data_IF_953202556870
#
_entry.id   IF_953202556870
#
_cell.length_a   1.000
_cell.length_b   1.000
_cell.length_c   1.000
_cell.angle_alpha   90.00
_cell.angle_beta   90.00
_cell.angle_gamma   90.00
#
_symmetry.space_group_name_H-M   'P 1'
#
loop_
_entity.id
_entity.type
_entity.pdbx_description
1 polymer ?
#
# COMPACT_ATOMS: atom_id res chain seq x y z
N UNK A 1 28.73 -19.66 -41.26
CA UNK A 1 29.31 -18.53 -40.41
C UNK A 1 28.98 -18.19 -39.25
N UNK A 2 29.35 -19.05 -38.08
CA UNK A 2 28.99 -18.79 -37.25
C UNK A 2 29.33 -17.02 -36.40
N UNK A 3 28.76 -16.80 -35.55
CA UNK A 3 29.00 -16.49 -34.10
C UNK A 3 27.65 -14.94 -33.88
N UNK A 4 26.90 -15.54 -33.41
CA UNK A 4 25.67 -14.92 -32.57
C UNK A 4 26.09 -14.09 -31.69
N UNK A 5 26.42 -12.57 -31.83
CA UNK A 5 26.46 -11.58 -31.02
C UNK A 5 25.33 -11.43 -29.72
N UNK A 6 25.28 -12.46 -28.82
CA UNK A 6 24.85 -12.34 -27.35
C UNK A 6 25.65 -11.05 -26.80
N UNK A 7 25.04 -9.74 -26.73
CA UNK A 7 25.74 -9.17 -25.75
C UNK A 7 25.29 -9.45 -24.28
N UNK A 8 26.05 -9.98 -23.71
CA UNK A 8 25.73 -10.11 -22.19
C UNK A 8 26.18 -8.93 -21.37
N UNK A 9 25.57 -7.81 -21.32
CA UNK A 9 26.03 -6.74 -19.83
C UNK A 9 25.43 -7.40 -18.51
N UNK A 10 26.27 -8.08 -17.79
CA UNK A 10 26.21 -8.35 -16.75
C UNK A 10 25.93 -6.93 -15.79
N UNK A 11 24.32 -6.87 -14.85
CA UNK A 11 24.00 -6.34 -14.38
C UNK A 11 25.01 -6.61 -12.68
N UNK A 12 25.61 -5.71 -12.55
CA UNK A 12 26.53 -5.37 -11.58
C UNK A 12 25.99 -4.66 -10.71
N UNK A 13 25.20 -5.49 -9.60
CA UNK A 13 24.81 -4.90 -8.52
C UNK A 13 25.64 -4.69 -8.00
N UNK A 14 26.32 -3.33 -7.72
CA UNK A 14 27.07 -2.96 -6.67
C UNK A 14 26.29 -3.11 -5.46
N UNK A 15 25.66 -3.66 -4.47
CA UNK A 15 25.51 -3.37 -3.26
C UNK A 15 26.29 -2.27 -2.48
N UNK A 16 25.60 -1.19 -2.14
CA UNK A 16 26.25 -0.27 -1.72
C UNK A 16 25.53 -0.34 -0.07
N UNK A 17 26.32 -0.16 0.37
CA UNK A 17 25.78 -0.14 2.00
C UNK A 17 24.45 0.81 2.53
N UNK A 18 24.03 0.93 1.30
CA UNK A 18 22.64 1.75 1.45
C UNK A 18 21.45 1.53 0.69
N UNK A 19 21.80 0.82 -0.12
CA UNK A 19 21.11 0.07 -0.94
C UNK A 19 19.66 -0.48 -0.35
N UNK A 20 19.78 -1.49 0.70
CA UNK A 20 18.97 -2.32 1.94
C UNK A 20 18.47 -1.14 2.24
N UNK A 21 19.06 0.19 2.80
CA UNK A 21 18.27 1.47 3.66
C UNK A 21 17.17 1.86 2.64
N UNK A 22 17.61 2.22 1.55
CA UNK A 22 17.17 2.89 0.78
C UNK A 22 15.22 1.87 0.61
N UNK A 23 15.91 0.63 -0.18
CA UNK A 23 14.84 -0.35 -0.55
C UNK A 23 13.45 -0.20 0.42
N UNK A 24 14.57 -0.31 1.86
CA UNK A 24 13.28 -0.44 2.81
C UNK A 24 12.58 0.64 3.14
N UNK A 25 13.09 2.03 2.95
CA UNK A 25 12.59 3.06 2.84
C UNK A 25 11.28 3.10 1.81
N UNK A 26 11.68 3.18 0.57
CA UNK A 26 10.66 2.89 -0.16
C UNK A 26 9.62 1.72 -0.46
N UNK A 27 9.86 0.65 0.16
CA UNK A 27 9.41 -0.26 0.30
C UNK A 27 7.72 -0.13 1.26
N UNK A 28 8.75 0.67 2.56
CA UNK A 28 7.64 1.12 3.61
C UNK A 28 6.57 2.14 3.18
N UNK A 29 7.48 3.46 2.44
CA UNK A 29 5.99 3.95 1.92
C UNK A 29 5.37 3.49 1.25
N UNK A 30 5.72 2.70 0.22
CA UNK A 30 5.03 1.99 -1.03
C UNK A 30 3.90 0.97 -0.44
N UNK A 31 3.96 0.17 1.14
CA UNK A 31 2.71 -0.31 1.34
C UNK A 31 2.32 0.03 2.56
N UNK A 32 2.65 1.74 2.81
CA UNK A 32 1.42 2.08 4.24
C UNK A 32 1.01 3.90 3.16
N UNK A 33 1.72 3.64 2.02
CA UNK A 33 0.95 5.01 1.39
C UNK A 33 -0.24 5.08 0.75
N UNK A 34 -0.90 6.10 1.81
CA UNK A 34 -2.48 6.36 1.48
C UNK A 34 -2.36 7.25 0.38
N UNK A 35 -3.17 7.01 -0.70
CA UNK A 35 -3.59 8.04 -1.52
C UNK A 35 -5.10 9.17 -0.95
N UNK A 36 -4.62 9.87 -0.42
CA UNK A 36 -5.77 11.39 0.04
C UNK A 36 -6.10 11.94 -1.48
N UNK A 37 -7.53 11.26 -1.74
CA UNK A 37 -8.29 11.96 -2.61
C UNK A 37 -7.99 13.46 -2.34
N UNK A 38 -7.99 14.35 -3.28
CA UNK A 38 -7.10 15.18 -2.95
C UNK A 38 -8.38 16.23 -2.36
N UNK A 39 -8.68 16.90 -1.47
CA UNK A 39 -9.35 17.96 -1.05
C UNK A 39 -9.29 19.21 -2.01
N UNK A 40 -8.05 19.45 -2.54
CA UNK A 40 -7.72 20.53 -3.42
C UNK A 40 -7.39 19.92 -4.79
N UNK A 41 -7.72 19.68 -5.65
CA UNK A 41 -7.80 19.46 -7.30
C UNK A 41 -6.36 19.88 -8.19
N UNK A 42 -5.25 19.47 -7.45
CA UNK A 42 -3.80 19.45 -8.12
C UNK A 42 -3.23 17.56 -8.22
N UNK A 43 -3.06 17.55 -9.53
CA UNK A 43 -2.89 16.29 -9.70
C UNK A 43 -1.36 16.02 -9.49
N UNK A 44 -0.86 16.60 -8.58
CA UNK A 44 0.52 16.43 -7.91
C UNK A 44 0.25 15.08 -7.32
N UNK A 45 1.26 14.30 -7.26
CA UNK A 45 1.33 13.08 -6.52
C UNK A 45 1.53 13.50 -5.14
N UNK A 46 1.18 13.86 -3.95
CA UNK A 46 0.60 14.05 -2.52
C UNK A 46 0.85 12.66 -2.06
N UNK A 47 1.80 11.83 -1.92
CA UNK A 47 1.66 10.87 -1.16
C UNK A 47 2.15 11.11 0.02
N UNK A 48 1.08 10.96 1.11
CA UNK A 48 1.03 11.04 2.74
C UNK A 48 1.33 9.44 3.17
N UNK A 49 1.85 9.41 4.26
CA UNK A 49 1.75 8.73 5.18
C UNK A 49 0.64 8.76 6.49
N UNK A 50 -0.45 8.41 6.77
CA UNK A 50 -1.23 8.58 7.64
C UNK A 50 -1.12 7.36 9.21
N UNK A 51 -0.42 8.20 9.80
CA UNK A 51 -0.06 7.74 11.47
C UNK A 51 -1.78 7.45 12.04
N UNK A 52 -1.36 6.21 12.43
CA UNK A 52 -2.60 5.05 13.03
C UNK A 52 -3.71 4.41 11.89
N UNK A 53 -3.48 5.36 11.34
CA UNK A 53 -4.80 4.76 9.74
C UNK A 53 -3.92 3.51 9.17
N UNK A 54 -2.49 4.11 8.84
CA UNK A 54 -2.00 2.74 8.23
C UNK A 54 -1.91 1.34 8.85
N UNK A 55 -1.85 1.36 10.20
CA UNK A 55 -2.10 0.07 10.97
C UNK A 55 -3.47 -0.76 10.98
N UNK A 56 -3.97 0.12 10.00
CA UNK A 56 -5.24 -0.80 10.18
C UNK A 56 -5.12 -2.22 8.70
N UNK A 57 -5.58 -3.19 9.19
CA UNK A 57 -5.96 -4.24 7.91
C UNK A 57 -6.59 -3.79 7.06
N UNK A 58 -6.71 -4.48 5.30
CA UNK A 58 -7.18 -4.70 4.60
C UNK A 58 -8.41 -5.94 4.99
N UNK A 59 -9.66 -5.01 4.70
CA UNK A 59 -10.56 -6.52 4.22
C UNK A 59 -11.68 -6.14 3.22
N UNK A 60 -12.54 -7.00 2.69
CA UNK A 60 -12.99 -6.53 1.28
C UNK A 60 -14.71 -6.55 2.15
N UNK A 61 -14.62 -6.91 3.04
CA UNK A 61 -16.33 -7.03 4.16
C UNK A 61 -16.21 -4.94 4.84
N UNK A 62 -17.40 -4.81 4.41
CA UNK A 62 -17.63 -3.21 5.26
C UNK A 62 -17.34 -3.63 6.84
N UNK A 63 -16.43 -3.47 6.92
CA UNK A 63 -16.47 -3.02 9.09
C UNK A 63 -16.42 -1.32 9.45
N UNK A 64 -16.05 -0.56 8.54
CA UNK A 64 -15.86 0.73 8.54
C UNK A 64 -16.23 1.92 7.47
N UNK A 65 -16.43 2.83 8.31
CA UNK A 65 -15.82 3.80 7.21
C UNK A 65 -15.06 4.66 7.64
N UNK A 66 -14.18 5.54 6.49
CA UNK A 66 -13.56 6.65 7.23
C UNK A 66 -13.83 7.78 5.91
N UNK A 67 -14.27 9.09 6.86
CA UNK A 67 -13.84 10.34 6.19
C UNK A 67 -13.22 10.89 6.65
N UNK A 68 -12.89 11.94 5.98
CA UNK A 68 -11.68 12.78 5.62
C UNK A 68 -12.11 14.17 5.70
N UNK A 69 -11.58 15.02 6.76
CA UNK A 69 -12.32 16.38 6.67
C UNK A 69 -10.85 17.56 7.26
N UNK A 70 -11.00 18.84 7.29
CA UNK A 70 -10.18 19.90 7.89
C UNK A 70 -9.86 19.36 9.05
N UNK A 71 -10.18 18.76 9.76
CA UNK A 71 -9.95 18.15 11.43
C UNK A 71 -9.23 16.97 11.19
N UNK A 72 -8.96 16.05 10.44
CA UNK A 72 -7.57 14.72 10.47
C UNK A 72 -9.29 13.73 9.93
N UNK A 73 -8.80 12.47 10.20
CA UNK A 73 -9.17 11.14 9.88
C UNK A 73 -10.06 10.88 11.13
N UNK A 74 -11.44 10.63 10.30
CA UNK A 74 -12.88 9.71 11.33
C UNK A 74 -13.11 8.58 11.13
N UNK A 75 -12.71 7.74 11.77
CA UNK A 75 -13.49 6.19 11.55
C UNK A 75 -14.56 6.00 12.30
N UNK A 76 -15.57 5.28 11.48
CA UNK A 76 -16.81 5.11 12.29
C UNK A 76 -17.14 3.78 11.38
N UNK A 77 -17.20 2.40 12.91
CA UNK A 77 -17.97 1.18 12.52
C UNK A 77 -18.99 1.16 11.91
N UNK A 78 -19.18 0.50 11.28
CA UNK A 78 -20.82 -0.43 10.41
C UNK A 78 -20.93 -1.27 11.01
N UNK A 79 -20.42 -2.15 11.65
CA UNK A 79 -20.50 -3.76 12.43
C UNK A 79 -20.32 -3.05 14.31
N UNK A 80 -20.86 -3.94 14.91
CA UNK A 80 -20.14 -3.97 16.29
C UNK A 80 -18.98 -4.58 16.78
N UNK A 81 -18.04 -4.09 17.46
CA UNK A 81 -17.34 -4.90 17.59
C UNK A 81 -17.00 -4.86 19.28
N UNK A 82 -16.53 -5.71 19.37
CA UNK A 82 -15.76 -5.68 20.95
C UNK A 82 -14.13 -5.64 21.34
N UNK A 83 -13.53 -5.38 22.31
CA UNK A 83 -12.36 -5.18 22.70
C UNK A 83 -11.11 -5.90 22.13
N UNK A 84 -11.57 -7.10 22.04
CA UNK A 84 -10.73 -8.27 21.41
C UNK A 84 -11.13 -7.97 19.56
N UNK A 85 -11.88 -7.45 19.16
CA UNK A 85 -11.84 -7.46 17.64
C UNK A 85 -10.96 -6.17 17.08
N UNK A 86 -10.56 -6.73 16.02
CA UNK A 86 -9.46 -6.24 15.10
C UNK A 86 -10.44 -5.59 14.23
N UNK A 87 -10.20 -4.02 13.96
CA UNK A 87 -10.55 -2.98 13.13
C UNK A 87 -10.41 -3.57 11.64
N UNK A 88 -10.97 -3.54 10.78
CA UNK A 88 -10.39 -3.71 9.38
C UNK A 88 -11.14 -2.23 8.70
N UNK A 89 -10.00 -1.86 7.14
CA UNK A 89 -10.60 -0.96 6.41
C UNK A 89 -10.70 -1.30 5.05
N UNK A 90 -11.42 -0.85 4.09
CA UNK A 90 -11.28 -1.44 2.48
C UNK A 90 -10.10 -0.50 1.83
N UNK A 91 -8.71 -0.88 1.05
CA UNK A 91 -8.58 -0.42 0.99
C UNK A 91 -8.33 0.27 -0.29
N UNK A 92 -9.58 -0.33 -0.64
CA UNK A 92 -9.69 -0.27 -2.23
C UNK A 92 -10.13 -1.52 -2.78
N UNK A 93 -10.96 -1.65 -4.31
CA UNK A 93 -11.21 -2.83 -4.45
C UNK A 93 -10.24 -3.45 -5.97
N UNK A 94 -9.37 -4.26 -4.64
CA UNK A 94 -7.79 -4.41 -5.21
C UNK A 94 -7.80 -5.88 -5.58
N UNK A 95 -7.11 -6.20 -7.02
CA UNK A 95 -7.01 -7.74 -7.10
C UNK A 95 -5.65 -8.19 -6.54
N UNK A 96 -5.88 -9.42 -6.53
CA UNK A 96 -4.35 -10.46 -5.36
C UNK A 96 -3.34 -9.56 -5.94
N UNK A 97 -3.66 -9.70 -7.75
CA UNK A 97 -1.89 -9.27 -8.22
C UNK A 97 -1.60 -7.85 -7.65
N UNK A 98 -2.32 -6.72 -7.41
CA UNK A 98 -2.34 -5.51 -6.91
C UNK A 98 -1.89 -5.19 -5.25
N UNK A 99 -2.38 -6.22 -5.07
CA UNK A 99 -2.58 -6.28 -3.25
C UNK A 99 -1.02 -7.22 -3.30
N UNK A 100 -0.49 -7.89 -3.43
CA UNK A 100 0.64 -8.60 -3.69
C UNK A 100 1.80 -7.53 -4.22
N UNK A 101 1.79 -6.60 -5.10
CA UNK A 101 2.73 -6.02 -5.74
C UNK A 101 2.83 -4.36 -5.14
N UNK A 102 2.36 -4.08 -4.55
CA UNK A 102 1.83 -2.74 -3.79
C UNK A 102 2.08 -3.10 -2.19
N UNK A 103 1.05 -3.98 -1.61
CA UNK A 103 1.16 -4.42 0.24
C UNK A 103 1.44 -5.53 0.62
N UNK A 104 2.65 -6.41 -0.26
CA UNK A 104 3.19 -7.26 0.22
C UNK A 104 2.27 -8.43 0.53
N UNK A 105 0.87 -8.52 0.49
CA UNK A 105 -0.07 -10.05 0.46
C UNK A 105 -1.00 -10.05 -0.22
N UNK A 106 -1.90 -11.28 -0.19
CA UNK A 106 -2.70 -12.00 -0.75
C UNK A 106 -4.12 -12.49 0.27
N UNK A 107 -4.94 -12.03 -0.25
CA UNK A 107 -6.75 -12.61 0.47
C UNK A 107 -6.67 -13.83 -0.47
N UNK A 108 -7.25 -15.20 0.39
CA UNK A 108 -7.46 -16.14 0.23
C UNK A 108 -9.09 -16.21 -0.32
N UNK A 109 -9.88 -15.28 -0.24
CA UNK A 109 -11.03 -14.55 -0.66
C UNK A 109 -11.23 -13.27 -0.72
N UNK A 110 -10.64 -12.85 -2.21
CA UNK A 110 -10.57 -11.44 -2.83
C UNK A 110 -11.97 -11.54 -3.87
N UNK A 111 -12.52 -10.21 -3.29
CA UNK A 111 -14.10 -9.88 -4.26
C UNK A 111 -13.92 -8.73 -4.60
N UNK A 112 -12.58 -8.07 -5.33
CA UNK A 112 -12.30 -7.30 -7.09
C UNK A 112 -11.94 -7.89 -7.82
#
# INVERSE_FOLDING_TARGET
>A
MELDKHVYVPFEVHEDKYTDSLLQHYFAQSVRDFELMPLVYDKSDNFTMAPYIDFINHSCDDHCTLKIDGKGFQITTTTELTTEDQLYLSYGSHSNGFLLTEYGFTMAKNNA
#
